data_IF_093010150077
#
_entry.id   IF_093010150077
#
_cell.length_a   1.000
_cell.length_b   1.000
_cell.length_c   1.000
_cell.angle_alpha   90.00
_cell.angle_beta   90.00
_cell.angle_gamma   90.00
#
_symmetry.space_group_name_H-M   'P 1'
#
loop_
_entity.id
_entity.type
_entity.pdbx_description
1 polymer ?
#
# COMPACT_ATOMS: atom_id res chain seq x y z
N UNK A 1 -7.00 10.73 -0.02
CA UNK A 1 -6.18 10.47 -1.41
C UNK A 1 -5.44 9.28 -1.38
N UNK A 2 -5.04 8.45 -2.16
CA UNK A 2 -4.03 7.49 -2.03
C UNK A 2 -2.41 7.51 -2.62
N UNK A 3 -1.06 7.35 -1.77
CA UNK A 3 -0.42 7.75 -2.26
C UNK A 3 0.67 6.29 -1.80
N UNK A 4 1.54 6.27 -2.46
CA UNK A 4 2.83 5.15 -1.94
C UNK A 4 3.74 6.22 -1.88
N UNK A 5 4.00 5.85 -0.59
CA UNK A 5 5.52 6.10 0.20
C UNK A 5 6.77 5.20 -0.06
N UNK A 6 7.70 5.41 -1.07
CA UNK A 6 9.09 4.58 -0.95
C UNK A 6 10.26 5.36 -0.51
N UNK A 7 11.46 4.94 0.05
CA UNK A 7 12.25 6.05 0.72
C UNK A 7 12.19 7.26 0.54
N UNK A 8 11.25 7.48 1.66
CA UNK A 8 10.66 8.85 2.14
C UNK A 8 10.00 10.02 1.37
N UNK A 9 9.78 9.42 0.05
CA UNK A 9 9.34 10.20 -1.21
C UNK A 9 8.10 9.05 -1.22
N UNK A 10 7.00 10.36 -1.42
CA UNK A 10 5.55 10.07 -1.92
C UNK A 10 5.58 10.10 -3.80
N UNK A 11 4.91 8.48 -4.22
CA UNK A 11 4.92 8.71 -5.60
C UNK A 11 3.78 7.95 -5.71
N UNK A 12 3.27 7.93 -7.00
CA UNK A 12 2.03 7.63 -7.66
C UNK A 12 1.17 8.41 -6.37
N UNK A 13 1.07 9.64 -6.35
CA UNK A 13 -0.37 9.84 -5.75
C UNK A 13 -1.51 10.25 -6.24
N UNK A 14 -3.01 9.55 -6.34
CA UNK A 14 -4.26 9.66 -7.09
C UNK A 14 -5.11 10.59 -5.99
N UNK A 15 -5.50 11.54 -6.29
CA UNK A 15 -7.19 12.14 -5.58
C UNK A 15 -8.18 11.82 -6.22
N UNK A 16 -8.71 10.73 -5.31
CA UNK A 16 -10.05 10.11 -5.58
C UNK A 16 -10.80 11.73 -4.85
N UNK A 17 -12.29 11.33 -5.96
CA UNK A 17 -13.27 12.01 -5.40
C UNK A 17 -14.35 11.29 -4.91
N UNK A 18 -14.24 11.63 -3.64
CA UNK A 18 -15.20 10.44 -3.09
C UNK A 18 -14.45 9.59 -1.79
N UNK A 19 -14.99 8.31 -1.69
CA UNK A 19 -14.44 6.95 -1.00
C UNK A 19 -13.79 6.62 -1.77
N UNK A 20 -12.17 5.86 -0.95
CA UNK A 20 -12.16 4.59 -1.99
C UNK A 20 -12.44 3.76 -1.30
N UNK A 21 -12.89 2.80 -2.59
CA UNK A 21 -13.45 1.33 -2.39
C UNK A 21 -12.39 0.23 -3.10
N UNK A 22 -12.75 -1.24 -3.00
CA UNK A 22 -11.93 -2.03 -3.68
C UNK A 22 -11.59 -1.96 -4.78
N UNK A 23 -12.85 -1.27 -6.22
CA UNK A 23 -12.29 -0.86 -7.35
C UNK A 23 -10.93 0.06 -7.86
N UNK A 24 -11.14 1.14 -6.69
CA UNK A 24 -10.42 2.31 -6.77
C UNK A 24 -9.33 1.39 -6.49
N UNK A 25 -8.73 0.59 -5.62
CA UNK A 25 -7.71 0.69 -4.68
C UNK A 25 -7.31 -0.39 -5.92
N UNK A 26 -7.85 -1.19 -6.61
CA UNK A 26 -7.24 -2.67 -7.57
C UNK A 26 -6.93 -1.68 -8.59
N UNK A 27 -7.36 -0.85 -9.00
CA UNK A 27 -7.03 0.15 -10.71
C UNK A 27 -5.67 0.97 -9.66
N UNK A 28 -5.62 1.64 -8.64
CA UNK A 28 -4.29 1.60 -7.94
C UNK A 28 -3.20 1.16 -8.10
N UNK A 29 -3.47 -0.09 -7.68
CA UNK A 29 -2.57 -1.45 -6.95
C UNK A 29 -1.55 -1.97 -8.68
N UNK A 30 -2.73 -1.65 -10.00
CA UNK A 30 -1.61 -1.52 -11.48
C UNK A 30 -0.91 -0.86 -11.90
N UNK A 31 -0.78 0.43 -11.20
CA UNK A 31 -0.05 1.55 -11.66
C UNK A 31 1.54 1.18 -11.63
N UNK A 32 2.31 1.26 -12.56
CA UNK A 32 3.94 1.24 -13.26
C UNK A 32 4.93 1.32 -11.71
N UNK A 33 5.00 1.82 -10.54
CA UNK A 33 5.30 2.08 -9.48
C UNK A 33 5.72 1.03 -8.81
N UNK A 34 5.32 -0.13 -8.66
CA UNK A 34 5.21 -0.99 -8.29
C UNK A 34 5.99 -2.15 -9.27
N UNK A 35 6.91 -3.09 -8.85
CA UNK A 35 8.07 -3.47 -8.95
C UNK A 35 8.47 -4.74 -8.32
N UNK A 36 8.55 -5.97 -8.98
CA UNK A 36 8.38 -7.20 -8.52
C UNK A 36 9.92 -7.30 -7.06
N UNK A 37 9.38 -8.27 -6.42
CA UNK A 37 10.55 -8.12 -5.36
C UNK A 37 10.10 -6.82 -4.30
N UNK A 38 9.23 -6.21 -4.15
CA UNK A 38 8.83 -4.80 -3.49
C UNK A 38 7.65 -5.44 -2.22
N UNK A 39 8.20 -4.78 -0.68
CA UNK A 39 6.88 -4.84 -0.48
C UNK A 39 5.88 -4.17 -0.09
N UNK A 40 4.61 -4.23 -0.32
CA UNK A 40 3.42 -3.19 -0.40
C UNK A 40 3.24 -3.71 1.20
N UNK A 41 3.02 -2.28 2.17
CA UNK A 41 2.25 -2.52 3.51
C UNK A 41 0.84 -1.54 3.31
N UNK A 42 0.41 -2.00 3.56
CA UNK A 42 -1.39 -1.71 3.64
C UNK A 42 -1.64 -1.51 5.45
N UNK A 43 -2.51 -0.63 5.21
CA UNK A 43 -3.46 -0.39 7.02
C UNK A 43 -4.08 -1.79 6.94
N UNK A 44 -4.88 -1.65 8.03
CA UNK A 44 -5.54 -3.00 8.45
C UNK A 44 -7.69 -2.34 8.03
N UNK A 45 -7.45 -2.19 6.81
CA UNK A 45 -9.12 -1.53 6.81
C UNK A 45 -9.43 -2.72 5.58
N UNK A 46 -10.49 -3.18 6.15
CA UNK A 46 -11.11 -4.56 5.78
C UNK A 46 -11.77 -4.96 4.13
N UNK A 47 -11.46 -3.45 3.84
CA UNK A 47 -11.72 -3.52 2.51
C UNK A 47 -10.51 -4.59 1.03
N UNK A 48 -9.67 -4.01 2.02
CA UNK A 48 -7.93 -4.36 1.50
C UNK A 48 -7.86 -5.96 1.15
N UNK A 49 -8.55 -6.67 2.13
CA UNK A 49 -8.19 -8.26 2.16
C UNK A 49 -9.26 -8.82 1.29
N UNK A 50 -9.86 -8.49 -0.16
CA UNK A 50 -10.18 -8.99 -0.31
C UNK A 50 -9.40 -9.99 -1.62
N UNK A 51 -9.31 -11.45 -1.63
CA UNK A 51 -8.75 -12.38 -2.68
C UNK A 51 -8.15 -11.69 -3.69
N UNK A 52 -9.11 -10.80 -4.55
CA UNK A 52 -8.63 -10.07 -6.12
C UNK A 52 -7.32 -9.10 -5.72
N UNK A 53 -7.66 -8.15 -4.61
CA UNK A 53 -6.39 -7.15 -4.43
C UNK A 53 -5.03 -8.01 -4.11
N UNK A 54 -5.27 -9.21 -3.40
CA UNK A 54 -4.05 -10.31 -3.03
C UNK A 54 -3.58 -10.63 -4.41
N UNK A 55 -4.53 -11.11 -5.17
CA UNK A 55 -4.17 -11.92 -6.60
C UNK A 55 -3.26 -10.43 -7.43
N UNK A 56 -3.57 -9.57 -7.58
CA UNK A 56 -3.30 -8.52 -8.83
C UNK A 56 -1.86 -8.28 -7.91
N UNK A 57 -1.54 -8.06 -6.58
CA UNK A 57 -0.29 -7.23 -6.15
C UNK A 57 0.76 -8.56 -6.20
N UNK A 58 0.44 -9.76 -6.11
CA UNK A 58 1.15 -11.04 -6.34
C UNK A 58 1.52 -11.56 -7.88
N UNK A 59 0.60 -10.92 -8.95
CA UNK A 59 1.06 -11.31 -10.37
C UNK A 59 1.77 -9.98 -10.38
N UNK A 60 2.14 -8.68 -9.82
CA UNK A 60 3.02 -7.94 -10.08
C UNK A 60 4.16 -8.25 -9.41
N UNK A 61 4.56 -9.35 -8.50
CA UNK A 61 5.48 -9.53 -8.28
C UNK A 61 5.57 -9.29 -7.05
N UNK A 62 5.09 -8.29 -6.01
CA UNK A 62 5.20 -7.81 -4.87
C UNK A 62 4.43 -8.80 -3.95
N UNK A 63 4.86 -8.51 -2.87
CA UNK A 63 4.30 -9.39 -1.68
C UNK A 63 3.44 -7.93 -0.55
N UNK A 64 2.40 -8.66 -0.05
CA UNK A 64 1.88 -7.86 0.93
C UNK A 64 1.49 -8.34 2.41
N UNK A 65 2.30 -7.00 3.26
CA UNK A 65 2.09 -7.21 4.82
C UNK A 65 1.07 -6.08 5.11
N UNK A 66 -0.21 -6.56 6.03
CA UNK A 66 -0.80 -5.65 6.50
C UNK A 66 -0.12 -5.27 8.12
N UNK A 67 -0.56 -4.03 8.15
CA UNK A 67 -0.68 -3.60 9.32
C UNK A 67 -1.40 -4.13 10.75
N UNK A 68 -0.90 -4.30 11.46
CA UNK A 68 -1.42 -5.03 12.86
C UNK A 68 -2.30 -4.00 13.19
N UNK A 69 -3.88 -4.10 13.65
CA UNK A 69 -5.03 -3.39 14.24
C UNK A 69 -4.48 -3.32 14.99
N UNK A 70 -4.52 -0.95 14.84
CA UNK A 70 -4.24 -0.28 16.01
C UNK A 70 -2.86 -0.31 16.93
N UNK A 71 -1.97 0.26 16.43
CA UNK A 71 -0.88 0.46 17.76
C UNK A 71 -1.36 1.78 17.96
N UNK A 72 -1.58 1.85 18.94
CA UNK A 72 -1.92 3.50 19.56
C UNK A 72 -0.73 4.64 19.34
N UNK A 73 0.43 3.85 19.60
CA UNK A 73 1.86 4.60 20.18
C UNK A 73 2.35 4.88 18.46
N UNK A 74 2.32 4.29 17.58
CA UNK A 74 2.86 4.43 15.89
C UNK A 74 2.29 4.96 15.07
N UNK A 75 1.86 6.29 15.12
CA UNK A 75 2.40 7.30 14.04
C UNK A 75 2.80 8.62 14.51
N UNK A 76 4.94 8.59 14.39
CA UNK A 76 4.48 9.90 13.87
C UNK A 76 5.40 9.70 12.21
N UNK A 77 5.91 9.02 12.23
CA UNK A 77 6.39 8.33 10.67
C UNK A 77 7.38 6.96 10.83
N UNK A 78 6.67 6.09 10.27
CA UNK A 78 6.93 5.00 10.75
C UNK A 78 8.17 4.40 9.63
N UNK A 79 9.15 4.56 10.69
CA UNK A 79 10.26 3.71 10.00
C UNK A 79 11.05 2.95 9.32
N UNK A 80 11.86 3.60 8.56
CA UNK A 80 12.89 3.02 7.48
C UNK A 80 13.29 2.04 8.30
N UNK A 81 13.21 1.06 7.50
CA UNK A 81 13.99 -0.28 7.67
C UNK A 81 14.95 -0.34 6.58
N UNK A 82 16.19 0.43 6.41
CA UNK A 82 17.12 0.45 5.77
C UNK A 82 17.13 -1.25 4.95
N UNK A 83 17.07 -1.59 4.17
CA UNK A 83 17.38 -2.31 2.97
C UNK A 83 16.21 -3.58 2.14
N UNK A 84 15.11 -3.33 2.56
CA UNK A 84 14.16 -3.51 1.73
C UNK A 84 13.34 -3.05 1.38
N UNK A 85 12.85 -2.66 -0.28
CA UNK A 85 12.19 -1.51 -0.75
C UNK A 85 10.64 -1.85 -0.47
N UNK A 86 10.30 -0.95 0.62
CA UNK A 86 8.69 -1.41 1.28
C UNK A 86 7.75 -0.27 0.60
N UNK A 87 7.05 -0.30 0.10
CA UNK A 87 6.23 0.65 -0.39
C UNK A 87 4.51 0.86 0.99
N UNK A 88 4.54 1.68 1.53
CA UNK A 88 3.33 2.14 2.31
C UNK A 88 2.33 2.75 1.32
N UNK A 89 1.19 2.19 0.92
CA UNK A 89 -0.14 3.04 0.53
C UNK A 89 -0.27 3.66 2.10
N UNK A 90 -0.61 4.71 1.86
CA UNK A 90 -1.71 5.55 3.18
C UNK A 90 -2.64 6.09 2.53
N UNK A 91 -3.53 5.78 3.27
CA UNK A 91 -4.93 7.07 3.26
C UNK A 91 -4.54 8.53 3.07
#
# INVERSE_FOLDING_TARGET
MIGALNEGKVKAPWIIDGYCNNEIFDAYVVVPVFKPGQTIVLDNASFYKAARTKNLIENIGCKILFLPPYLPDLNPQARHKKGSTNLLAQY
#
